data_IF_022037990870
#
_entry.id   IF_022037990870
#
_cell.length_a   1.000
_cell.length_b   1.000
_cell.length_c   1.000
_cell.angle_alpha   90.00
_cell.angle_beta   90.00
_cell.angle_gamma   90.00
#
_symmetry.space_group_name_H-M   'P 1'
#
loop_
_entity.id
_entity.type
_entity.pdbx_description
1 polymer ?
#
# COMPACT_ATOMS: atom_id res chain seq x y z
N UNK A 1 -22.94 9.37 -15.75
CA UNK A 1 -22.66 10.14 -14.50
C UNK A 1 -22.68 8.88 -13.53
N UNK A 2 -21.65 8.33 -13.49
CA UNK A 2 -21.38 6.90 -13.33
C UNK A 2 -21.57 6.10 -11.15
N UNK A 3 -21.75 5.15 -10.84
CA UNK A 3 -22.17 5.09 -9.76
C UNK A 3 -20.95 5.69 -9.09
N UNK A 4 -21.22 5.95 -7.24
CA UNK A 4 -20.33 6.01 -6.26
C UNK A 4 -19.29 4.96 -6.24
N UNK A 5 -17.91 5.13 -7.17
CA UNK A 5 -16.65 3.84 -7.39
C UNK A 5 -16.09 3.81 -6.00
N UNK A 6 -16.91 3.28 -4.71
CA UNK A 6 -16.35 2.96 -3.47
C UNK A 6 -14.99 2.40 -4.09
N UNK A 7 -14.10 2.09 -2.89
CA UNK A 7 -12.86 1.68 -3.82
C UNK A 7 -12.91 0.41 -2.95
N UNK A 8 -12.61 -0.84 -3.17
CA UNK A 8 -12.50 -2.29 -2.65
C UNK A 8 -11.23 -2.41 -1.96
N UNK A 9 -11.56 -2.93 -0.97
CA UNK A 9 -9.95 -3.76 0.08
C UNK A 9 -9.06 -4.87 -0.93
N UNK A 10 -8.22 -4.23 -1.10
CA UNK A 10 -7.28 -5.21 -2.39
C UNK A 10 -6.52 -6.22 -1.24
N UNK A 11 -5.95 -5.41 -0.19
CA UNK A 11 -4.95 -6.01 0.06
C UNK A 11 -5.26 -6.03 2.31
N UNK A 12 -4.86 -6.36 2.95
CA UNK A 12 -4.94 -6.32 4.33
C UNK A 12 -3.73 -7.48 4.89
N UNK A 13 -2.64 -6.95 5.23
CA UNK A 13 -1.48 -7.91 6.46
C UNK A 13 -1.10 -7.05 7.19
N UNK A 14 0.12 -8.33 7.80
CA UNK A 14 1.09 -7.81 8.17
C UNK A 14 2.66 -8.12 7.71
N UNK A 15 3.68 -7.25 7.35
CA UNK A 15 4.64 -7.61 7.20
C UNK A 15 6.04 -7.72 8.36
N UNK A 16 7.26 -8.30 8.43
CA UNK A 16 8.01 -8.67 9.43
C UNK A 16 9.54 -8.88 8.80
N UNK A 17 9.99 -7.93 9.54
CA UNK A 17 11.60 -8.29 9.14
C UNK A 17 12.50 -7.82 10.63
N UNK A 18 13.60 -9.15 9.95
CA UNK A 18 14.54 -8.90 11.27
C UNK A 18 15.51 -7.60 10.64
N UNK A 19 15.93 -7.37 12.09
CA UNK A 19 16.78 -5.98 11.92
C UNK A 19 18.02 -6.22 11.95
N UNK A 20 18.11 -7.52 11.08
CA UNK A 20 20.32 -7.75 10.81
C UNK A 20 19.91 -7.63 8.93
N UNK A 21 18.39 -7.50 8.41
CA UNK A 21 18.38 -7.38 6.98
C UNK A 21 19.12 -6.14 6.16
N UNK A 22 19.79 -6.19 5.25
CA UNK A 22 20.49 -4.92 4.81
C UNK A 22 19.71 -4.10 3.67
N UNK A 23 18.00 -4.74 3.45
CA UNK A 23 16.95 -4.44 2.36
C UNK A 23 15.72 -5.06 2.75
N UNK A 24 14.71 -4.80 3.08
CA UNK A 24 13.51 -5.10 3.54
C UNK A 24 12.62 -4.73 2.00
N UNK A 25 12.04 -5.61 1.74
CA UNK A 25 11.32 -6.17 0.61
C UNK A 25 9.99 -7.25 0.65
N UNK A 26 9.09 -6.30 0.13
CA UNK A 26 7.81 -7.65 0.37
C UNK A 26 7.26 -6.81 -1.04
N UNK A 27 6.37 -8.06 -1.27
CA UNK A 27 5.62 -8.30 -2.62
C UNK A 27 4.55 -8.77 -2.38
N UNK A 28 3.33 -7.64 -3.11
CA UNK A 28 1.78 -8.50 -3.35
C UNK A 28 1.33 -8.64 -4.41
N UNK A 29 1.03 -9.77 -4.68
CA UNK A 29 0.22 -10.03 -6.05
C UNK A 29 -1.01 -10.09 -5.91
N UNK A 30 -1.85 -9.21 -6.91
CA UNK A 30 -2.99 -9.08 -7.04
C UNK A 30 -3.80 -10.19 -7.90
N UNK A 31 -4.73 -11.05 -8.04
CA UNK A 31 -5.34 -11.68 -9.05
C UNK A 31 -5.99 -11.10 -10.10
N UNK A 32 -6.08 -9.76 -10.02
CA UNK A 32 -6.61 -9.22 -11.53
C UNK A 32 -5.75 -7.89 -11.66
N UNK A 33 -5.86 -7.54 -12.61
CA UNK A 33 -5.50 -5.96 -12.80
C UNK A 33 -6.26 -4.78 -12.19
N UNK A 34 -5.60 -3.81 -11.26
CA UNK A 34 -6.41 -2.89 -10.02
C UNK A 34 -5.47 -1.27 -10.30
N UNK A 35 -6.07 -0.62 -9.68
CA UNK A 35 -5.76 0.81 -9.58
C UNK A 35 -5.46 1.21 -8.26
N UNK A 36 -4.44 1.44 -7.94
CA UNK A 36 -4.29 1.49 -6.32
C UNK A 36 -4.78 2.86 -5.99
N UNK A 37 -5.38 2.97 -5.21
CA UNK A 37 -5.95 4.54 -4.77
C UNK A 37 -5.38 5.14 -3.87
N UNK A 38 -5.66 4.14 -2.81
CA UNK A 38 -4.49 4.26 -1.20
C UNK A 38 -3.94 3.55 -0.63
N UNK A 39 -2.89 3.92 0.11
CA UNK A 39 -1.94 2.79 1.19
C UNK A 39 -2.13 3.41 2.10
N UNK A 40 -2.50 2.62 3.58
CA UNK A 40 -2.92 2.87 4.45
C UNK A 40 -2.07 1.93 6.08
N UNK A 41 -0.88 2.35 6.43
CA UNK A 41 -0.32 2.02 7.35
C UNK A 41 -0.87 1.64 8.88
N UNK A 42 -1.44 0.40 9.44
CA UNK A 42 -2.19 0.46 10.62
C UNK A 42 -1.66 0.79 11.83
N UNK A 43 -1.85 1.78 12.41
CA UNK A 43 -0.62 1.72 13.62
C UNK A 43 -1.33 0.86 15.00
N UNK A 44 -0.35 1.10 15.71
CA UNK A 44 0.26 0.05 17.17
C UNK A 44 -1.52 0.36 17.93
N UNK A 45 -2.51 -0.37 18.65
CA UNK A 45 -3.14 -0.41 18.92
C UNK A 45 -4.85 0.51 18.14
N UNK A 46 -4.19 1.04 16.86
CA UNK A 46 -5.77 1.38 16.45
C UNK A 46 -6.38 0.08 15.84
N UNK A 47 -7.69 0.31 15.83
CA UNK A 47 -8.70 -0.17 15.74
C UNK A 47 -9.35 -0.11 14.36
N UNK A 48 -9.33 -1.29 13.58
CA UNK A 48 -9.70 -1.55 12.11
C UNK A 48 -10.77 -2.01 11.79
N UNK A 49 -11.79 -1.49 12.02
CA UNK A 49 -13.17 -1.41 11.32
C UNK A 49 -13.30 -1.97 9.48
N UNK A 50 -13.99 -3.12 9.90
CA UNK A 50 -14.66 -3.43 8.65
C UNK A 50 -14.89 -4.85 8.14
N UNK A 51 -15.46 -5.43 7.64
CA UNK A 51 -16.02 -6.75 7.17
C UNK A 51 -14.97 -8.23 7.31
N UNK A 52 -14.32 -8.24 8.21
CA UNK A 52 -13.66 -9.13 8.11
C UNK A 52 -13.58 -10.27 9.08
N UNK A 53 -13.32 -11.81 8.98
CA UNK A 53 -13.30 -13.10 9.36
C UNK A 53 -12.54 -12.70 10.63
N UNK A 54 -13.61 -13.11 12.24
CA UNK A 54 -12.49 -12.53 13.28
C UNK A 54 -12.92 -10.87 14.55
N UNK A 55 -13.68 -10.49 13.60
CA UNK A 55 -14.15 -9.24 14.42
C UNK A 55 -13.05 -7.83 14.59
N UNK A 56 -12.84 -7.32 15.99
CA UNK A 56 -11.65 -6.63 15.63
C UNK A 56 -10.57 -6.84 15.42
N UNK A 57 -9.70 -6.18 14.13
CA UNK A 57 -8.61 -6.27 14.60
C UNK A 57 -7.99 -4.73 15.17
N UNK A 58 -6.46 -5.36 15.78
CA UNK A 58 -6.27 -4.33 16.47
C UNK A 58 -4.41 -3.74 15.31
N UNK A 59 -4.56 -2.67 15.00
CA UNK A 59 -2.73 -2.69 14.28
C UNK A 59 -1.79 -2.60 15.24
N UNK A 60 -0.73 -3.37 14.43
CA UNK A 60 0.50 -3.57 15.34
C UNK A 60 1.81 -2.98 14.61
N UNK A 61 1.76 -2.22 14.28
CA UNK A 61 2.87 -1.98 13.56
C UNK A 61 3.94 -1.14 14.27
N UNK A 62 5.20 -1.42 13.95
CA UNK A 62 6.25 -1.47 15.17
C UNK A 62 7.71 -1.41 13.74
N UNK A 63 7.88 -0.17 13.72
CA UNK A 63 8.55 0.80 14.93
C UNK A 63 7.55 1.92 14.68
N UNK A 64 7.32 3.31 15.47
CA UNK A 64 6.50 4.10 14.95
C UNK A 64 6.81 5.45 13.95
N UNK A 65 7.89 5.55 13.44
CA UNK A 65 8.12 6.15 12.48
C UNK A 65 9.27 5.32 11.79
N UNK A 66 8.78 5.67 10.15
CA UNK A 66 10.09 4.40 9.19
C UNK A 66 9.45 5.51 7.88
N UNK A 67 10.47 5.33 7.04
CA UNK A 67 10.66 5.59 5.65
C UNK A 67 9.84 4.36 4.66
N UNK A 68 8.71 4.49 4.03
CA UNK A 68 8.58 3.31 2.81
C UNK A 68 8.39 4.05 1.40
N UNK A 69 9.12 3.31 0.41
CA UNK A 69 8.96 2.91 -0.86
C UNK A 69 7.83 2.32 -1.54
N UNK A 70 6.71 2.82 -2.42
CA UNK A 70 5.72 1.62 -2.85
C UNK A 70 6.21 1.44 -4.72
N UNK A 71 6.45 0.68 -4.95
CA UNK A 71 6.74 0.56 -6.82
C UNK A 71 5.48 -0.26 -7.61
N UNK A 72 5.22 -0.12 -8.45
CA UNK A 72 4.17 -0.71 -8.87
C UNK A 72 4.68 -1.42 -10.75
N UNK A 73 4.45 -2.61 -10.85
CA UNK A 73 3.96 -3.06 -12.25
C UNK A 73 3.35 -2.52 -13.36
N UNK A 74 4.00 -1.47 -13.75
CA UNK A 74 2.57 -0.33 -15.12
C UNK A 74 2.52 -1.53 -16.15
N UNK A 75 1.51 -2.30 -16.40
CA UNK A 75 1.07 -2.93 -17.26
C UNK A 75 0.67 -2.23 -18.20
N UNK A 76 0.70 -0.60 -18.38
CA UNK A 76 0.83 -0.04 -19.49
C UNK A 76 1.82 0.16 -20.56
N UNK A 77 3.03 -0.47 -19.45
CA UNK A 77 4.46 -0.71 -20.50
C UNK A 77 4.91 -2.15 -20.12
N UNK A 78 4.08 -3.05 -21.20
CA UNK A 78 4.93 -4.75 -20.73
C UNK A 78 6.17 -4.43 -21.23
N UNK A 79 6.72 -3.83 -21.68
CA UNK A 79 8.26 -3.93 -22.15
C UNK A 79 9.01 -2.93 -21.02
N UNK A 80 8.59 -3.27 -19.81
CA UNK A 80 9.76 -1.90 -19.31
C UNK A 80 10.49 -2.97 -18.16
N UNK A 81 11.71 -3.00 -17.45
CA UNK A 81 12.54 -4.09 -17.34
C UNK A 81 12.42 -3.55 -15.94
N UNK A 82 11.50 -2.60 -15.13
CA UNK A 82 11.97 -1.97 -13.64
C UNK A 82 10.30 -1.71 -13.34
N UNK A 83 9.93 -1.87 -12.04
CA UNK A 83 9.13 -1.45 -11.50
C UNK A 83 8.58 0.31 -11.70
N UNK A 84 7.79 0.83 -11.46
CA UNK A 84 7.19 1.88 -11.26
C UNK A 84 6.82 2.56 -10.40
N UNK A 85 7.50 3.77 -9.67
CA UNK A 85 7.52 4.21 -8.69
C UNK A 85 6.33 5.30 -8.09
N UNK A 86 5.51 4.11 -7.41
CA UNK A 86 3.73 4.59 -7.01
C UNK A 86 3.87 5.76 -5.86
N UNK A 87 4.78 5.74 -5.16
CA UNK A 87 5.33 7.41 -4.24
C UNK A 87 5.76 6.52 -2.77
N UNK A 88 5.73 7.38 -1.71
CA UNK A 88 6.73 6.98 -0.73
C UNK A 88 5.94 7.97 0.33
N UNK A 89 6.21 7.39 1.90
CA UNK A 89 5.13 7.57 2.88
C UNK A 89 6.45 7.67 4.09
N UNK A 90 6.60 8.54 4.46
CA UNK A 90 7.28 9.05 6.01
C UNK A 90 6.11 8.64 7.14
N UNK A 91 6.08 7.58 7.34
CA UNK A 91 4.98 6.94 8.50
C UNK A 91 5.21 7.66 9.31
N UNK A 92 4.34 8.36 10.22
CA UNK A 92 4.61 8.44 11.82
C UNK A 92 2.81 8.38 12.31
N UNK A 93 3.49 7.71 13.36
CA UNK A 93 2.08 6.78 14.37
C UNK A 93 1.13 8.21 14.51
N UNK A 94 1.40 9.15 14.87
CA UNK A 94 0.53 10.23 15.21
C UNK A 94 0.47 11.26 14.14
N UNK A 95 0.72 11.20 13.07
CA UNK A 95 1.41 12.27 12.02
C UNK A 95 0.47 11.52 10.54
N UNK A 96 1.65 11.30 10.02
CA UNK A 96 0.95 11.11 8.53
C UNK A 96 0.92 9.07 8.58
N UNK A 97 -0.24 8.53 8.41
CA UNK A 97 -0.49 7.04 7.98
C UNK A 97 -0.81 6.51 6.80
N UNK A 98 -1.11 7.35 5.98
CA UNK A 98 -1.42 6.94 4.42
C UNK A 98 -1.07 7.93 3.90
N UNK A 99 -1.08 7.31 2.08
CA UNK A 99 -0.77 8.11 0.96
C UNK A 99 -1.60 7.95 -0.15
N UNK A 100 -2.46 8.86 -0.55
CA UNK A 100 -3.13 8.92 -1.79
C UNK A 100 -2.51 8.34 -3.22
N UNK A 101 -2.97 7.52 -4.02
CA UNK A 101 -2.53 7.40 -5.27
C UNK A 101 -3.61 7.52 -6.36
N UNK A 102 -3.17 8.60 -7.56
CA UNK A 102 -3.38 8.84 -8.44
C UNK A 102 -4.49 9.71 -8.11
N UNK A 103 -5.03 10.54 -7.53
CA UNK A 103 -5.92 11.51 -7.11
C UNK A 103 -5.87 13.10 -7.39
N UNK A 104 -4.41 13.16 -7.98
CA UNK A 104 -4.01 14.71 -8.58
C UNK A 104 -4.22 14.78 -9.90
N UNK A 105 -4.56 15.86 -10.69
CA UNK A 105 -4.94 15.81 -12.22
C UNK A 105 -4.25 15.81 -13.30
N UNK A 106 -2.78 15.29 -12.55
CA UNK A 106 -1.43 15.20 -12.97
C UNK A 106 -0.74 13.75 -12.67
N UNK A 107 -1.37 13.01 -12.09
CA UNK A 107 -1.09 11.46 -11.71
C UNK A 107 -1.89 10.66 -12.35
N UNK A 108 -1.58 10.03 -13.27
CA UNK A 108 -2.43 8.80 -13.62
C UNK A 108 -2.90 7.82 -12.86
N UNK A 109 -4.00 6.85 -12.82
CA UNK A 109 -4.38 5.77 -12.38
C UNK A 109 -3.51 4.97 -13.59
N UNK A 110 -2.26 4.14 -12.72
CA UNK A 110 -1.63 2.99 -13.12
C UNK A 110 -2.44 1.69 -12.94
N UNK A 111 -2.33 1.25 -13.76
CA UNK A 111 -3.02 0.08 -13.42
C UNK A 111 -1.86 -1.68 -13.33
N UNK A 112 -1.88 -1.88 -12.43
CA UNK A 112 -1.18 -2.93 -11.80
C UNK A 112 -1.58 -3.97 -11.68
N UNK A 113 -0.81 -5.35 -11.57
CA UNK A 113 -1.28 -6.71 -11.21
C UNK A 113 -0.22 -6.94 -9.44
N UNK A 114 0.73 -5.66 -9.40
CA UNK A 114 1.62 -5.85 -7.89
C UNK A 114 1.99 -4.68 -7.30
N UNK A 115 2.34 -5.02 -6.30
CA UNK A 115 2.49 -3.93 -5.53
C UNK A 115 3.78 -4.20 -4.91
N UNK A 116 5.14 -3.29 -4.83
CA UNK A 116 5.94 -3.90 -4.35
C UNK A 116 6.66 -2.64 -3.29
N UNK A 117 6.89 -3.11 -2.07
CA UNK A 117 7.20 -2.28 -0.74
C UNK A 117 8.51 -2.44 -0.35
N UNK A 118 9.30 -1.68 -0.10
CA UNK A 118 10.77 -1.13 0.43
C UNK A 118 10.85 -0.50 1.56
N UNK A 119 11.43 -0.90 2.42
CA UNK A 119 11.19 -0.08 3.95
C UNK A 119 11.50 -0.75 5.50
#
# INVERSE_FOLDING_TARGET
MSANEQPDLLFFDTFSHDTSEELNLDLVQFPKSVYVREIRIIPLGARVEGDFPGGVRLGATNPTKFHIDFFVNDLSKPGASTFEALGSLDYCQNGQIHMECGSGLDQPRIPTDGLVLRG
#
